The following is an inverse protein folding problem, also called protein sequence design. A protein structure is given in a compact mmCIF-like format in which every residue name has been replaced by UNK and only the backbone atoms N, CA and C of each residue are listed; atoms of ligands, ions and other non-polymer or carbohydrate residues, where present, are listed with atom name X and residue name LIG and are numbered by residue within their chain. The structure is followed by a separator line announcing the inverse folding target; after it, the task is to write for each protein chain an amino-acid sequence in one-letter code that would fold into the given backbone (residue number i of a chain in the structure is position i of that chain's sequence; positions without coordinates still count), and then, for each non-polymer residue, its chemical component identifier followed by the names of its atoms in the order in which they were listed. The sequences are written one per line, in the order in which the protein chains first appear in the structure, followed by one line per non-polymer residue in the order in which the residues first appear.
data_IF_247761181866
#
_entry.id   IF_247761181866
#
_cell.length_a   1.000
_cell.length_b   1.000
_cell.length_c   1.000
_cell.angle_alpha   90.00
_cell.angle_beta   90.00
_cell.angle_gamma   90.00
#
_symmetry.space_group_name_H-M   'P 1'
#
loop_
_entity.id
_entity.type
_entity.pdbx_description
1 polymer ?
#
# COMPACT_ATOMS: atom_id res chain seq x y z
N UNK A 1 6.03 22.74 14.02
CA UNK A 1 4.73 22.50 13.98
C UNK A 1 4.05 21.38 14.43
N UNK A 2 3.11 21.45 15.26
CA UNK A 2 2.19 20.24 15.49
C UNK A 2 1.52 20.27 14.27
N UNK A 3 1.21 19.03 13.43
CA UNK A 3 0.38 18.56 12.40
C UNK A 3 -1.18 19.02 12.09
N UNK A 4 -1.55 19.43 11.26
CA UNK A 4 -3.16 19.64 10.98
C UNK A 4 -3.80 18.52 11.54
N UNK A 5 -4.84 18.58 11.94
CA UNK A 5 -6.18 17.47 12.20
C UNK A 5 -5.88 16.96 10.73
N UNK A 6 -5.37 17.33 9.29
CA UNK A 6 -6.07 16.68 8.44
C UNK A 6 -5.06 15.71 7.76
N UNK A 7 -3.75 16.21 8.56
CA UNK A 7 -1.95 15.71 8.16
C UNK A 7 -2.17 14.31 9.52
N UNK A 8 -2.71 14.65 9.98
CA UNK A 8 -2.83 13.71 11.46
C UNK A 8 -3.55 12.69 10.92
N UNK A 9 -5.06 12.80 10.14
CA UNK A 9 -5.63 11.80 9.85
C UNK A 9 -5.33 11.08 8.90
N UNK A 10 -4.28 11.96 7.57
CA UNK A 10 -3.98 11.35 6.20
C UNK A 10 -2.56 10.58 7.05
N UNK A 11 -1.94 10.67 8.37
CA UNK A 11 -0.68 10.04 8.52
C UNK A 11 -1.23 8.61 9.19
N UNK A 12 -2.47 8.64 10.21
CA UNK A 12 -3.08 7.62 10.41
C UNK A 12 -3.68 6.35 9.35
N UNK A 13 -4.09 6.72 8.48
CA UNK A 13 -4.57 6.08 7.20
C UNK A 13 -3.38 5.33 6.72
N UNK A 14 -2.36 6.30 6.19
CA UNK A 14 -1.48 5.62 5.87
C UNK A 14 -0.50 4.63 6.40
N UNK A 15 -0.37 4.98 7.77
CA UNK A 15 0.17 4.14 8.21
C UNK A 15 -1.21 2.10 8.15
N UNK A 16 -2.31 2.79 8.60
CA UNK A 16 -2.93 1.57 8.38
C UNK A 16 -3.02 0.41 7.29
N UNK A 17 -2.66 1.35 6.10
CA UNK A 17 -2.41 0.55 4.97
C UNK A 17 -0.74 -0.18 3.99
N UNK A 18 -0.01 1.07 5.29
CA UNK A 18 1.25 -0.06 5.30
C UNK A 18 1.34 -1.14 5.55
N UNK A 19 0.74 -1.13 6.66
CA UNK A 19 0.55 -2.22 7.67
C UNK A 19 -0.13 -3.16 7.23
N UNK A 20 -1.45 -3.30 6.69
CA UNK A 20 -2.24 -4.18 6.00
C UNK A 20 -1.37 -5.02 4.94
N UNK A 21 -0.47 -3.92 3.90
CA UNK A 21 -0.11 -3.98 3.13
C UNK A 21 1.25 -5.07 3.31
N UNK A 22 2.03 -4.77 4.34
CA UNK A 22 3.00 -5.77 5.39
C UNK A 22 2.53 -7.12 5.67
N UNK A 23 1.24 -7.08 6.16
CA UNK A 23 0.71 -7.99 7.09
C UNK A 23 0.52 -9.36 5.54
N UNK A 24 -0.01 -8.80 4.37
CA UNK A 24 -0.58 -9.38 3.03
C UNK A 24 0.74 -10.03 2.59
N UNK A 25 1.94 -9.17 2.73
CA UNK A 25 3.37 -10.06 2.35
C UNK A 25 3.50 -11.15 2.55
N UNK A 26 4.05 -10.56 4.23
CA UNK A 26 4.22 -11.83 5.30
C UNK A 26 3.33 -13.39 4.53
N UNK A 27 2.10 -12.51 4.71
CA UNK A 27 0.65 -14.14 4.80
C UNK A 27 1.01 -15.07 3.31
N UNK A 28 2.07 -13.89 1.98
CA UNK A 28 2.16 -14.60 0.87
C UNK A 28 3.01 -15.74 0.78
N UNK A 29 4.21 -15.07 1.91
CA UNK A 29 5.32 -15.97 2.03
C UNK A 29 4.72 -17.03 2.42
N UNK A 30 4.05 -17.24 3.53
CA UNK A 30 3.75 -18.51 4.50
C UNK A 30 3.19 -19.12 3.99
N UNK A 31 1.88 -19.06 2.66
CA UNK A 31 1.05 -20.02 1.98
C UNK A 31 2.36 -19.86 0.65
N UNK A 32 3.39 -19.70 0.26
CA UNK A 32 3.96 -20.06 -1.13
C UNK A 32 4.70 -21.12 -0.20
N UNK A 33 5.51 -21.36 0.70
CA UNK A 33 5.96 -22.03 1.56
C UNK A 33 5.22 -23.66 1.84
N UNK A 34 3.57 -23.49 2.40
CA UNK A 34 3.21 -24.80 2.48
C UNK A 34 3.13 -25.51 1.72
N UNK A 35 3.28 -25.41 0.15
CA UNK A 35 3.50 -26.14 -0.68
C UNK A 35 1.76 -26.46 -1.69
N UNK A 36 0.99 -26.24 -1.53
CA UNK A 36 -0.14 -25.99 -1.77
C UNK A 36 -0.74 -25.03 -2.77
N UNK A 37 -1.04 -25.65 -4.18
CA UNK A 37 -1.07 -25.54 -5.40
C UNK A 37 -2.35 -24.29 -5.57
N UNK A 38 -1.89 -23.09 -5.96
CA UNK A 38 -2.55 -21.32 -5.87
C UNK A 38 -2.61 -21.67 -7.36
N UNK A 39 -3.71 -20.78 -7.72
CA UNK A 39 -3.29 -19.91 -9.24
C UNK A 39 -2.40 -18.67 -9.45
N UNK A 40 -1.96 -18.39 -7.77
CA UNK A 40 -1.38 -17.17 -8.09
C UNK A 40 0.09 -17.16 -7.61
N UNK A 41 0.44 -18.67 -7.27
CA UNK A 41 1.75 -19.12 -7.30
C UNK A 41 3.05 -18.41 -8.05
N UNK A 42 2.30 -18.64 -9.72
CA UNK A 42 3.31 -18.05 -10.84
C UNK A 42 3.77 -16.70 -10.94
N UNK A 43 2.52 -16.15 -10.10
CA UNK A 43 2.71 -14.90 -9.79
C UNK A 43 3.28 -13.80 -8.84
N UNK A 44 4.07 -15.24 -7.72
CA UNK A 44 4.38 -14.46 -6.42
C UNK A 44 5.04 -13.32 -6.11
N UNK A 45 6.18 -13.61 -7.06
CA UNK A 45 7.71 -12.31 -6.97
C UNK A 45 6.73 -11.19 -7.63
N UNK A 46 5.87 -11.24 -8.53
CA UNK A 46 4.93 -10.00 -9.26
C UNK A 46 4.19 -9.11 -8.14
N UNK A 47 3.15 -10.19 -7.43
CA UNK A 47 2.37 -9.53 -6.64
C UNK A 47 3.30 -9.25 -5.51
N UNK A 48 4.36 -9.84 -4.48
CA UNK A 48 5.05 -9.25 -3.41
C UNK A 48 5.86 -7.69 -3.60
N UNK A 49 6.53 -7.92 -4.92
CA UNK A 49 7.12 -6.51 -5.47
C UNK A 49 5.81 -5.04 -5.94
N UNK A 50 4.76 -5.67 -6.21
CA UNK A 50 3.34 -4.70 -5.97
C UNK A 50 3.27 -3.99 -4.93
N UNK A 51 3.03 -5.45 -4.13
CA UNK A 51 2.42 -4.65 -2.69
C UNK A 51 4.42 -4.06 -1.73
N UNK A 52 5.15 -4.45 -2.27
CA UNK A 52 6.22 -3.63 -1.76
C UNK A 52 6.61 -2.00 -2.42
N UNK A 53 5.96 -2.11 -3.55
CA UNK A 53 5.98 -1.11 -4.42
C UNK A 53 4.48 -0.07 -3.32
N UNK A 54 4.00 -0.43 -3.51
CA UNK A 54 2.62 0.74 -2.70
C UNK A 54 2.71 0.68 -1.24
N UNK A 55 3.38 -0.47 -0.85
CA UNK A 55 4.21 -0.13 0.74
C UNK A 55 4.46 1.06 0.39
N UNK A 56 6.24 1.23 0.17
CA UNK A 56 6.99 2.11 -0.10
C UNK A 56 6.48 3.10 -0.27
N UNK A 57 5.56 3.74 -0.81
CA UNK A 57 4.42 4.40 -1.52
C UNK A 57 4.32 5.17 -0.47
N UNK A 58 3.46 4.23 0.63
CA UNK A 58 2.78 4.85 1.80
C UNK A 58 4.11 5.43 2.61
N UNK A 59 5.23 4.51 2.80
CA UNK A 59 6.05 5.40 4.21
C UNK A 59 6.75 6.58 3.49
N UNK A 60 6.68 6.64 2.14
CA UNK A 60 7.23 7.86 1.41
C UNK A 60 6.48 9.07 1.73
N UNK A 61 5.07 9.18 1.72
CA UNK A 61 3.39 10.02 1.99
C UNK A 61 4.52 10.54 3.70
N UNK A 62 3.80 9.17 4.15
CA UNK A 62 4.17 9.50 5.92
C UNK A 62 5.93 10.51 6.42
N UNK A 63 6.44 9.82 5.43
CA UNK A 63 7.86 11.01 5.68
C UNK A 63 7.45 12.63 5.23
N UNK A 64 6.49 12.25 4.26
CA UNK A 64 6.26 13.90 3.97
C UNK A 64 5.43 14.73 4.17
N UNK A 65 4.41 14.32 5.01
CA UNK A 65 3.53 14.80 5.97
C UNK A 65 3.71 15.58 6.99
N UNK A 66 3.15 17.13 6.76
CA UNK A 66 3.42 18.35 6.81
C UNK A 66 5.36 18.66 6.85
N UNK A 67 5.52 18.53 5.70
CA UNK A 67 6.59 19.17 5.04
C UNK A 67 6.30 20.19 3.94
N UNK A 68 7.25 20.71 3.44
CA UNK A 68 7.01 21.45 2.11
C UNK A 68 6.82 20.55 0.90
N UNK A 69 6.52 20.60 0.00
CA UNK A 69 6.54 19.32 -1.06
C UNK A 69 6.57 20.70 -2.75
N UNK A 70 7.42 19.62 -3.57
CA UNK A 70 8.03 20.71 -4.37
C UNK A 70 6.61 20.17 -5.67
N UNK A 71 5.64 19.43 -6.01
CA UNK A 71 4.30 19.00 -6.73
C UNK A 71 3.20 19.53 -6.15
N UNK A 72 3.56 20.19 -4.93
CA UNK A 72 2.71 21.05 -4.26
C UNK A 72 1.59 20.99 -3.86
N UNK A 73 1.07 19.26 -3.98
CA UNK A 73 0.18 18.49 -3.95
C UNK A 73 -0.50 18.84 -1.91
N UNK A 74 -1.40 19.16 -2.06
CA UNK A 74 -2.66 19.22 -0.77
C UNK A 74 -2.73 17.47 0.26
N UNK A 75 -2.79 17.47 1.61
CA UNK A 75 -2.78 16.19 1.83
C UNK A 75 -4.22 15.41 1.75
N UNK A 76 -5.31 16.13 0.88
CA UNK A 76 -6.39 15.23 0.52
C UNK A 76 -5.99 15.15 -0.89
N UNK A 77 -5.27 15.43 -1.73
CA UNK A 77 -4.88 15.05 -3.15
C UNK A 77 -4.18 14.12 -2.61
N UNK A 78 -3.04 13.89 -2.42
CA UNK A 78 -2.11 12.87 -1.75
C UNK A 78 -2.90 11.67 -1.36
N UNK A 79 -4.06 12.16 -0.25
CA UNK A 79 -4.88 10.67 -0.04
C UNK A 79 -5.28 10.18 -1.12
N UNK A 80 -6.27 10.98 -1.72
CA UNK A 80 -6.87 10.26 -3.48
C UNK A 80 -5.62 9.54 -3.76
N UNK A 81 -5.10 9.88 -4.26
CA UNK A 81 -3.89 9.38 -5.38
C UNK A 81 -3.34 8.11 -4.63
N UNK A 82 -2.86 8.13 -3.28
CA UNK A 82 -3.25 7.03 -2.21
C UNK A 82 -3.81 5.56 -2.53
N UNK A 83 -5.24 6.08 -2.17
CA UNK A 83 -6.22 5.51 -3.03
C UNK A 83 -6.46 4.96 -3.76
N UNK A 84 -6.57 5.72 -4.95
CA UNK A 84 -6.67 5.14 -6.07
C UNK A 84 -5.60 3.96 -6.51
N UNK A 85 -4.25 4.30 -6.24
CA UNK A 85 -3.27 3.25 -6.40
C UNK A 85 -3.81 2.00 -5.68
N UNK A 86 -3.88 2.05 -4.25
CA UNK A 86 -4.41 0.82 -3.54
C UNK A 86 -5.83 0.48 -3.99
N UNK A 87 -6.66 1.00 -4.56
CA UNK A 87 -7.61 0.36 -5.23
C UNK A 87 -7.34 -0.54 -6.37
N UNK A 88 -6.17 -0.20 -6.52
CA UNK A 88 -5.66 -0.29 -8.97
C UNK A 88 -5.00 -2.06 -8.71
N UNK A 89 -4.32 -1.63 -7.18
CA UNK A 89 -3.83 -2.83 -6.70
C UNK A 89 -4.45 -4.00 -6.29
N UNK A 90 -5.66 -3.54 -5.03
CA UNK A 90 -6.63 -4.57 -4.99
C UNK A 90 -7.63 -5.46 -6.11
N UNK A 91 -8.02 -4.76 -7.00
CA UNK A 91 -8.38 -4.97 -8.00
C UNK A 91 -7.68 -5.56 -9.47
N UNK A 92 -6.86 -5.58 -9.27
CA UNK A 92 -5.47 -6.62 -10.37
C UNK A 92 -4.79 -7.96 -8.77
N UNK A 93 -4.99 -7.18 -7.75
CA UNK A 93 -4.77 -9.06 -6.99
C UNK A 93 -5.92 -10.12 -7.02
N UNK A 94 -7.01 -9.35 -6.65
CA UNK A 94 -8.54 -10.27 -7.32
C UNK A 94 -8.34 -10.86 -8.77
N UNK A 95 -8.29 -9.98 -9.43
CA UNK A 95 -7.97 -11.16 -10.73
C UNK A 95 -7.36 -12.21 -10.71
N UNK A 96 -6.20 -11.72 -10.36
CA UNK A 96 -5.03 -12.98 -10.29
C UNK A 96 -5.15 -14.25 -9.26
N UNK A 97 -6.18 -13.84 -7.73
CA UNK A 97 -6.21 -15.00 -6.88
C UNK A 97 -7.59 -15.38 -7.60
N UNK A 98 -8.46 -15.12 -7.96
CA UNK A 98 -9.68 -15.51 -8.83
C UNK A 98 -10.76 -16.03 -8.26
N UNK A 99 -10.83 -14.27 -7.50
CA UNK A 99 -12.11 -14.76 -6.75
C UNK A 99 -13.00 -13.86 -7.28
#
# INVERSE_FOLDING_TARGET
MPLTEEAAELQRVLHEWENITSVLIATLHEQVDSARPANWHPHFEQIVSALHGYRELCRREIEQIGLWREDGLEPEEVHEQIWEQGDRLAKWLSRMIGT
#
